data_IF_695768952257
#
_entry.id   IF_695768952257
#
_cell.length_a   1.000
_cell.length_b   1.000
_cell.length_c   1.000
_cell.angle_alpha   90.00
_cell.angle_beta   90.00
_cell.angle_gamma   90.00
#
_symmetry.space_group_name_H-M   'P 1'
#
loop_
_entity.id
_entity.type
_entity.pdbx_description
1 polymer ?
#
# COMPACT_ATOMS: atom_id res chain seq x y z
N UNK A 1 5.50 -7.40 49.58
CA UNK A 1 6.73 -6.77 48.75
C UNK A 1 6.80 -5.60 48.78
N UNK A 2 7.81 -5.08 48.86
CA UNK A 2 7.64 -3.14 48.96
C UNK A 2 7.51 -2.46 47.54
N UNK A 3 6.46 -1.55 47.88
CA UNK A 3 5.59 -0.70 47.10
C UNK A 3 6.33 0.07 46.45
N UNK A 4 6.62 -0.40 45.39
CA UNK A 4 7.55 0.27 44.24
C UNK A 4 6.54 1.25 43.80
N UNK A 5 6.70 2.73 44.31
CA UNK A 5 6.67 3.94 43.99
C UNK A 5 6.51 3.91 42.41
N UNK A 6 5.70 3.87 41.56
CA UNK A 6 5.80 4.27 39.86
C UNK A 6 6.38 5.82 39.95
N UNK A 7 7.76 6.03 39.34
CA UNK A 7 7.88 7.38 39.49
C UNK A 7 7.26 7.68 37.66
N UNK A 8 6.63 8.44 37.82
CA UNK A 8 5.81 8.57 36.22
C UNK A 8 6.71 10.07 35.83
N UNK A 9 7.50 9.11 34.62
CA UNK A 9 8.64 10.10 33.72
C UNK A 9 7.59 10.58 32.31
N UNK A 10 6.97 10.52 32.16
CA UNK A 10 5.76 11.07 30.87
C UNK A 10 4.30 10.66 30.95
N UNK A 11 3.77 11.74 30.46
CA UNK A 11 2.19 11.56 30.47
C UNK A 11 1.73 11.98 29.12
N UNK A 12 0.83 10.94 28.25
CA UNK A 12 0.11 11.05 27.19
C UNK A 12 -0.85 11.73 27.05
N UNK A 13 -1.28 12.31 25.92
CA UNK A 13 -2.99 12.85 25.93
C UNK A 13 -3.45 12.54 24.39
N UNK A 14 -4.67 12.26 24.61
CA UNK A 14 -5.19 11.58 23.20
C UNK A 14 -6.66 12.54 22.78
N UNK A 15 -7.08 13.10 21.45
CA UNK A 15 -8.24 13.12 21.17
C UNK A 15 -9.73 11.99 21.29
N UNK A 16 -10.75 12.49 21.02
CA UNK A 16 -11.76 11.29 20.78
C UNK A 16 -11.14 10.27 19.83
N UNK A 17 -10.41 10.20 18.84
CA UNK A 17 -10.35 10.17 17.50
C UNK A 17 -9.07 8.79 18.04
N UNK A 18 -8.23 8.93 19.11
CA UNK A 18 -7.34 8.08 20.01
C UNK A 18 -6.44 8.84 18.83
N UNK A 19 -6.17 9.86 18.65
CA UNK A 19 -4.77 10.08 17.99
C UNK A 19 -3.85 11.23 19.28
N UNK A 20 -2.68 11.01 19.42
CA UNK A 20 -2.00 11.77 20.04
C UNK A 20 -1.89 12.83 20.52
N UNK A 21 -2.27 13.84 20.82
CA UNK A 21 -2.50 15.27 21.04
C UNK A 21 -1.61 16.22 21.70
N UNK A 22 -0.53 15.47 22.41
CA UNK A 22 0.51 15.48 22.89
C UNK A 22 0.66 15.08 23.84
N UNK A 23 2.30 14.86 24.71
CA UNK A 23 2.74 14.36 25.94
C UNK A 23 3.43 15.69 27.07
N UNK A 24 3.67 15.29 27.95
CA UNK A 24 4.25 16.06 28.97
C UNK A 24 5.31 15.31 30.49
N UNK A 25 6.54 14.99 29.89
CA UNK A 25 7.75 14.83 30.75
C UNK A 25 7.42 15.62 32.42
N UNK A 26 7.94 14.78 33.12
CA UNK A 26 8.40 15.75 34.91
C UNK A 26 8.31 17.00 34.99
N UNK A 27 8.12 17.70 35.46
CA UNK A 27 8.35 19.26 35.44
C UNK A 27 8.55 19.82 34.30
N UNK A 28 8.21 19.64 33.15
CA UNK A 28 8.68 20.01 31.39
C UNK A 28 7.48 20.68 31.05
N UNK A 29 7.77 21.41 30.18
CA UNK A 29 6.50 22.36 29.28
C UNK A 29 5.48 20.90 28.20
N UNK A 30 4.59 21.12 27.77
CA UNK A 30 3.54 20.35 27.51
C UNK A 30 4.03 20.69 25.94
N UNK A 31 4.13 19.64 25.80
CA UNK A 31 4.32 19.58 23.94
C UNK A 31 3.11 19.53 23.30
N UNK A 32 2.48 20.17 22.49
CA UNK A 32 0.97 19.54 21.59
C UNK A 32 1.40 19.59 20.34
N UNK A 33 0.25 18.88 19.69
CA UNK A 33 0.68 17.99 18.68
C UNK A 33 -0.07 18.52 17.61
N UNK A 34 -0.31 18.87 16.30
CA UNK A 34 -1.81 19.58 15.31
C UNK A 34 -1.20 18.19 14.20
N UNK A 35 -2.60 18.16 13.82
CA UNK A 35 -2.42 17.05 12.78
C UNK A 35 -3.66 18.10 11.54
N UNK A 36 -3.01 17.99 10.22
CA UNK A 36 -4.19 17.79 9.06
C UNK A 36 -4.35 16.31 8.87
N UNK A 37 -5.31 16.16 8.65
CA UNK A 37 -6.03 14.22 8.25
C UNK A 37 -5.04 13.93 9.20
N UNK A 38 -4.27 12.82 9.30
CA UNK A 38 -3.96 11.72 9.52
C UNK A 38 -2.28 12.39 9.82
N UNK A 39 -1.73 13.44 9.07
CA UNK A 39 -0.57 14.01 8.80
C UNK A 39 0.16 14.94 10.13
N UNK A 40 1.25 14.87 11.16
CA UNK A 40 1.38 15.86 11.72
C UNK A 40 2.52 16.82 11.05
N UNK A 41 1.55 18.22 11.43
CA UNK A 41 1.67 19.59 10.94
C UNK A 41 2.67 20.98 11.24
N UNK A 42 2.59 20.21 12.84
CA UNK A 42 2.46 21.14 13.62
C UNK A 42 3.26 20.84 15.32
N UNK A 43 4.01 20.96 15.59
CA UNK A 43 4.35 20.57 17.08
C UNK A 43 4.45 22.22 17.87
N UNK A 44 3.62 22.22 19.04
CA UNK A 44 4.03 23.66 20.17
C UNK A 44 4.47 23.03 21.51
N UNK A 45 5.67 23.69 21.90
CA UNK A 45 6.18 23.43 23.45
C UNK A 45 6.87 24.82 24.42
N UNK A 46 5.94 25.25 25.30
CA UNK A 46 6.05 26.63 25.35
C UNK A 46 5.59 28.27 24.15
N UNK A 47 6.68 28.61 23.87
CA UNK A 47 6.88 29.40 23.08
C UNK A 47 7.73 28.75 21.60
N UNK A 48 8.63 27.78 21.62
CA UNK A 48 9.12 26.95 20.89
C UNK A 48 7.53 26.41 20.09
N UNK A 49 7.39 26.93 18.58
CA UNK A 49 6.67 25.87 17.71
C UNK A 49 7.61 25.33 16.44
N UNK A 50 7.40 24.51 16.00
CA UNK A 50 7.62 23.09 14.88
C UNK A 50 6.62 23.43 14.07
N UNK A 51 6.88 23.55 12.82
CA UNK A 51 6.03 23.07 11.63
C UNK A 51 6.89 22.35 10.35
N UNK A 52 5.80 21.85 10.05
CA UNK A 52 6.43 20.29 9.03
C UNK A 52 5.76 20.70 7.45
N UNK A 53 6.89 20.95 6.82
CA UNK A 53 6.59 21.67 5.12
C UNK A 53 6.64 20.17 4.17
N UNK A 54 5.57 19.68 3.81
CA UNK A 54 5.77 18.66 3.19
C UNK A 54 4.99 18.76 1.60
N UNK A 55 5.42 17.57 0.99
CA UNK A 55 3.87 17.65 -0.65
C UNK A 55 4.04 16.36 -0.64
N UNK A 56 2.70 15.93 -0.94
CA UNK A 56 2.42 14.67 -0.35
C UNK A 56 2.84 14.06 0.44
N UNK A 57 3.31 12.83 0.64
CA UNK A 57 3.85 12.00 1.38
C UNK A 57 5.28 12.36 1.67
N UNK A 58 6.19 13.25 0.87
CA UNK A 58 7.33 13.96 1.09
C UNK A 58 7.71 14.92 1.77
N UNK A 59 8.30 14.90 3.00
CA UNK A 59 8.99 15.47 3.76
C UNK A 59 10.15 16.78 3.31
N UNK A 60 10.10 17.59 3.22
CA UNK A 60 10.39 18.73 2.36
C UNK A 60 11.77 19.76 3.60
N UNK A 61 10.82 20.11 4.31
CA UNK A 61 11.48 21.17 5.37
C UNK A 61 11.13 20.78 6.90
N UNK A 62 11.77 21.29 8.01
CA UNK A 62 11.18 21.61 9.02
C UNK A 62 11.60 22.84 9.70
N UNK A 63 10.51 23.67 10.20
CA UNK A 63 10.37 25.16 10.71
C UNK A 63 10.37 25.43 12.28
N UNK A 64 11.89 25.87 12.73
CA UNK A 64 11.45 26.11 14.10
C UNK A 64 11.10 27.39 14.30
N UNK A 65 10.24 27.79 14.77
CA UNK A 65 10.02 29.38 15.66
C UNK A 65 10.57 29.56 16.85
N UNK A 66 11.26 29.95 17.49
CA UNK A 66 11.34 30.65 18.90
C UNK A 66 11.49 31.92 19.02
N UNK A 67 10.74 32.64 19.32
CA UNK A 67 10.49 34.53 19.62
C UNK A 67 10.75 34.66 18.33
N UNK A 68 11.24 35.63 18.05
CA UNK A 68 11.45 36.19 16.54
C UNK A 68 12.33 35.66 15.79
N UNK A 69 12.93 33.88 16.44
CA UNK A 69 13.69 33.76 15.30
C UNK A 69 13.39 32.25 14.53
N UNK A 70 13.46 32.01 13.27
CA UNK A 70 12.82 31.48 12.38
C UNK A 70 14.43 30.53 11.52
N UNK A 71 14.23 29.29 12.19
CA UNK A 71 15.41 28.80 11.75
C UNK A 71 14.76 27.45 10.80
N UNK A 72 15.13 27.20 8.93
CA UNK A 72 14.27 26.29 8.66
C UNK A 72 15.97 25.47 8.39
N UNK A 73 14.93 24.08 8.02
CA UNK A 73 15.79 22.80 7.88
C UNK A 73 15.50 21.78 6.96
N UNK A 74 16.17 21.83 5.61
CA UNK A 74 15.77 21.34 4.94
C UNK A 74 15.60 19.80 5.17
N UNK A 75 15.23 18.59 4.33
CA UNK A 75 14.95 17.48 5.05
C UNK A 75 15.22 16.70 3.98
N UNK A 76 16.19 15.75 3.98
CA UNK A 76 16.93 14.63 2.88
C UNK A 76 15.91 13.18 3.51
N UNK A 77 14.63 12.53 2.46
CA UNK A 77 14.20 11.08 3.52
C UNK A 77 13.89 10.44 2.35
N UNK A 78 13.74 9.17 2.80
CA UNK A 78 13.82 8.07 2.04
C UNK A 78 12.52 7.66 2.12
N UNK A 79 11.70 6.64 0.96
CA UNK A 79 10.22 6.64 0.85
C UNK A 79 9.69 6.39 1.26
N UNK A 80 10.50 5.99 2.56
CA UNK A 80 9.31 5.70 3.74
C UNK A 80 9.36 6.90 4.69
N UNK A 81 9.72 7.79 4.21
CA UNK A 81 9.74 9.41 4.90
C UNK A 81 10.54 9.29 6.19
N UNK A 82 11.70 8.47 6.28
CA UNK A 82 12.81 8.16 7.39
C UNK A 82 13.86 9.32 6.99
N UNK A 83 13.55 10.44 7.53
CA UNK A 83 14.85 11.35 7.55
C UNK A 83 16.35 10.98 7.78
N UNK A 84 17.19 10.80 6.81
CA UNK A 84 18.72 10.45 6.50
C UNK A 84 19.55 11.74 6.42
N UNK A 85 18.97 12.59 5.83
CA UNK A 85 19.88 13.84 6.20
C UNK A 85 19.14 15.23 6.77
N UNK A 86 19.84 15.91 7.21
CA UNK A 86 19.17 17.36 7.32
C UNK A 86 19.93 18.48 7.66
N UNK A 87 19.90 19.46 6.52
CA UNK A 87 20.37 20.70 6.28
C UNK A 87 20.03 21.96 7.12
N UNK A 88 21.09 22.59 7.67
CA UNK A 88 20.74 23.45 7.99
C UNK A 88 21.66 24.81 7.93
N UNK A 89 21.22 25.71 7.15
CA UNK A 89 22.21 26.73 6.29
C UNK A 89 23.91 25.55 5.78
N UNK A 90 24.89 26.21 6.49
CA UNK A 90 25.63 24.98 5.49
C UNK A 90 25.98 23.80 6.66
N UNK A 91 25.38 23.70 8.11
CA UNK A 91 25.18 22.37 9.08
C UNK A 91 24.75 21.73 8.51
N UNK A 92 25.22 20.04 8.15
CA UNK A 92 24.85 18.82 7.51
C UNK A 92 24.82 17.92 9.08
N UNK A 93 23.74 17.27 8.61
CA UNK A 93 23.68 16.21 9.93
C UNK A 93 23.05 15.00 9.10
N UNK A 94 23.71 13.94 9.51
CA UNK A 94 23.53 12.75 8.59
C UNK A 94 23.39 11.70 9.75
N UNK A 95 21.89 10.98 9.12
CA UNK A 95 21.36 10.07 10.15
C UNK A 95 21.43 8.77 9.22
N UNK A 96 21.80 7.57 10.72
CA UNK A 96 21.76 6.04 9.60
C UNK A 96 20.94 4.95 10.89
N UNK A 97 19.99 4.35 9.76
CA UNK A 97 18.96 3.46 10.50
C UNK A 97 19.34 2.33 9.84
N UNK A 98 19.18 1.27 11.08
CA UNK A 98 19.33 0.04 10.89
C UNK A 98 17.93 -0.05 9.92
N UNK A 99 17.64 -1.63 9.38
CA UNK A 99 15.74 -1.86 8.53
C UNK A 99 14.57 -1.19 9.70
N UNK A 100 15.05 -1.56 11.06
CA UNK A 100 13.72 -1.06 11.69
C UNK A 100 13.61 -0.12 12.84
N UNK A 101 14.51 1.03 12.28
CA UNK A 101 14.37 2.33 12.63
C UNK A 101 15.34 2.53 13.92
N UNK A 102 16.31 1.57 14.26
CA UNK A 102 16.81 1.96 15.27
C UNK A 102 18.43 2.55 15.00
N UNK A 103 18.78 3.69 15.94
CA UNK A 103 20.10 4.71 15.55
C UNK A 103 20.12 4.72 16.71
N UNK A 104 21.80 4.91 17.16
CA UNK A 104 22.31 5.40 18.12
C UNK A 104 21.98 6.71 18.74
N UNK A 105 21.29 7.05 20.08
CA UNK A 105 21.02 8.17 20.39
C UNK A 105 21.97 9.56 20.74
N UNK A 106 22.70 10.02 19.65
CA UNK A 106 24.32 10.67 20.15
C UNK A 106 24.21 11.96 19.40
N UNK A 107 22.55 12.23 18.64
CA UNK A 107 22.96 13.35 17.54
C UNK A 107 21.59 14.64 17.84
N UNK A 108 21.85 14.75 18.97
CA UNK A 108 20.21 15.90 19.08
C UNK A 108 19.13 15.54 18.24
N UNK A 109 19.06 14.84 18.12
CA UNK A 109 17.49 14.29 17.49
C UNK A 109 16.08 14.88 17.91
N UNK A 110 16.43 14.52 19.11
CA UNK A 110 15.23 14.99 19.49
C UNK A 110 13.70 15.56 19.53
N UNK A 111 14.62 16.34 18.45
CA UNK A 111 13.91 17.77 17.94
C UNK A 111 13.40 17.58 16.54
N UNK A 112 13.84 16.37 16.05
CA UNK A 112 14.29 16.10 14.35
C UNK A 112 13.09 15.05 13.94
N UNK A 113 12.22 15.42 13.17
CA UNK A 113 11.87 14.22 12.46
C UNK A 113 12.74 12.76 12.29
N UNK A 114 12.35 11.65 12.76
CA UNK A 114 13.60 10.56 12.18
C UNK A 114 13.02 9.47 11.35
N UNK A 115 12.87 8.26 12.33
CA UNK A 115 11.95 7.10 11.17
C UNK A 115 10.66 7.30 10.89
N UNK A 116 10.43 6.79 9.66
CA UNK A 116 8.77 6.76 8.86
C UNK A 116 8.44 8.82 9.14
N UNK A 117 9.31 9.71 9.44
CA UNK A 117 8.54 10.55 9.25
C UNK A 117 8.37 11.05 10.93
N UNK A 118 8.49 10.23 11.95
CA UNK A 118 8.13 10.27 13.29
C UNK A 118 9.42 10.68 14.18
N UNK A 119 9.43 11.70 15.46
CA UNK A 119 10.44 12.12 16.35
C UNK A 119 10.22 10.61 17.27
N UNK A 120 11.38 10.12 17.43
CA UNK A 120 11.40 9.38 18.80
C UNK A 120 10.89 10.01 19.95
N UNK A 121 10.25 9.43 20.78
CA UNK A 121 9.66 9.46 22.08
C UNK A 121 10.82 9.95 22.91
N UNK A 122 10.90 11.43 23.62
CA UNK A 122 11.97 11.87 24.34
C UNK A 122 12.20 11.14 25.39
N UNK A 123 11.72 9.97 26.40
CA UNK A 123 12.48 8.88 27.20
C UNK A 123 12.33 7.94 26.50
N UNK A 124 11.95 6.80 26.10
CA UNK A 124 11.95 5.55 25.71
C UNK A 124 12.50 5.53 24.51
N UNK A 125 12.76 6.12 23.57
CA UNK A 125 13.19 6.23 22.30
C UNK A 125 12.55 5.58 20.76
N UNK A 126 11.43 5.17 21.62
CA UNK A 126 10.55 4.47 21.05
C UNK A 126 9.84 5.33 20.03
N UNK A 127 8.67 5.13 18.66
CA UNK A 127 8.10 5.84 17.89
C UNK A 127 6.81 5.57 17.98
N UNK A 128 6.22 6.44 18.37
CA UNK A 128 4.94 6.33 18.44
C UNK A 128 4.39 6.49 17.23
N UNK A 129 3.66 5.42 16.44
CA UNK A 129 3.08 5.18 14.91
C UNK A 129 1.58 4.76 15.29
N UNK A 130 1.30 5.41 13.87
CA UNK A 130 -0.14 5.07 14.23
C UNK A 130 -1.01 6.43 15.12
N UNK A 131 -0.44 7.75 14.54
CA UNK A 131 -0.60 8.42 15.05
C UNK A 131 -0.91 8.57 17.06
N UNK A 132 0.01 7.71 17.13
CA UNK A 132 0.46 7.52 19.07
C UNK A 132 -0.55 6.35 19.52
N UNK A 133 -1.26 5.48 18.48
CA UNK A 133 -2.05 4.05 18.50
C UNK A 133 -1.03 2.86 19.51
N UNK A 134 -0.30 2.81 19.01
CA UNK A 134 1.60 1.72 19.08
C UNK A 134 2.50 2.21 19.23
N UNK A 135 3.34 1.91 20.25
CA UNK A 135 4.85 2.32 20.36
C UNK A 135 5.62 1.13 20.13
N UNK A 136 6.18 1.50 18.98
CA UNK A 136 6.76 0.65 18.43
C UNK A 136 8.47 0.66 19.44
N UNK A 137 8.97 -0.21 19.48
CA UNK A 137 10.34 -0.34 19.95
C UNK A 137 11.41 -1.00 18.47
N UNK A 138 12.29 0.12 18.55
CA UNK A 138 13.24 -0.33 17.19
C UNK A 138 14.45 -1.17 17.73
N UNK A 139 14.29 -1.29 19.21
CA UNK A 139 15.89 -2.28 19.60
C UNK A 139 15.15 -3.90 19.16
N UNK A 140 13.67 -4.00 19.59
CA UNK A 140 13.50 -5.12 19.60
C UNK A 140 12.78 -5.46 18.58
N UNK A 141 12.34 -4.49 17.57
CA UNK A 141 12.04 -4.59 16.26
C UNK A 141 9.93 -4.92 16.05
N UNK A 142 9.45 -4.78 17.01
CA UNK A 142 7.97 -5.32 17.56
C UNK A 142 7.18 -3.85 18.04
N UNK A 143 6.21 -3.39 17.91
CA UNK A 143 5.53 -3.02 19.03
C UNK A 143 5.23 -3.68 20.15
N UNK A 144 5.30 -2.84 20.99
CA UNK A 144 5.16 -2.81 22.48
C UNK A 144 3.73 -3.44 23.36
N UNK A 145 2.51 -2.86 22.33
CA UNK A 145 0.86 -3.43 22.65
C UNK A 145 1.44 -4.18 21.30
N UNK A 146 -0.09 -5.22 21.94
CA UNK A 146 -0.75 -6.33 21.01
C UNK A 146 -1.79 -5.59 19.50
N UNK A 147 -2.37 -5.72 18.87
CA UNK A 147 -3.01 -5.66 17.56
C UNK A 147 -3.94 -5.98 18.04
N UNK A 148 -5.41 -5.28 18.12
CA UNK A 148 -6.52 -5.54 18.29
C UNK A 148 -7.23 -5.92 17.06
N UNK A 149 -7.02 -6.18 15.80
CA UNK A 149 -7.46 -6.90 15.25
C UNK A 149 -6.58 -8.02 14.37
N UNK A 150 -5.47 -8.87 15.35
CA UNK A 150 -5.32 -10.33 15.39
C UNK A 150 -5.53 -10.78 16.39
N UNK A 151 -5.51 -11.94 15.92
CA UNK A 151 -4.82 -12.80 14.94
C UNK A 151 -5.32 -12.85 13.77
N UNK A 152 -6.84 -12.58 13.81
CA UNK A 152 -7.77 -13.51 12.50
C UNK A 152 -8.38 -12.17 11.71
N UNK A 153 -7.39 -10.65 12.16
CA UNK A 153 -8.39 -9.79 11.20
C UNK A 153 -7.09 -9.25 10.41
N UNK A 154 -6.90 -8.04 9.94
CA UNK A 154 -6.29 -7.54 9.49
C UNK A 154 -4.69 -7.58 9.76
N UNK A 155 -4.52 -7.18 10.53
CA UNK A 155 -3.34 -7.07 11.44
C UNK A 155 -2.13 -8.60 11.61
N UNK A 156 -3.09 -9.73 10.88
CA UNK A 156 -2.25 -10.89 11.06
C UNK A 156 -1.59 -11.70 11.99
N UNK A 157 -1.69 -12.91 12.17
CA UNK A 157 -1.20 -14.01 13.40
C UNK A 157 -0.44 -13.67 14.46
N UNK A 158 0.76 -12.61 14.06
CA UNK A 158 1.49 -11.83 15.48
C UNK A 158 1.42 -10.24 15.42
N UNK A 159 0.23 -10.55 17.00
CA UNK A 159 -0.10 -8.91 17.56
C UNK A 159 1.06 -8.32 17.33
N UNK A 160 2.01 -8.15 17.49
CA UNK A 160 3.28 -7.81 17.63
C UNK A 160 4.68 -7.22 16.90
N UNK A 161 3.79 -7.96 15.49
CA UNK A 161 4.85 -7.87 14.32
C UNK A 161 4.99 -6.21 13.91
N UNK A 162 5.86 -5.78 13.33
CA UNK A 162 6.17 -4.26 12.71
C UNK A 162 6.29 -5.23 10.99
N UNK A 163 5.16 -4.43 10.15
CA UNK A 163 5.68 -4.47 8.74
C UNK A 163 5.51 -6.24 8.57
N UNK A 164 4.68 -7.28 8.94
CA UNK A 164 4.96 -8.76 9.30
C UNK A 164 6.59 -8.86 9.30
N UNK A 165 7.46 -8.39 9.48
CA UNK A 165 9.31 -8.67 9.77
C UNK A 165 10.02 -7.82 8.38
N UNK A 166 9.51 -7.15 7.92
CA UNK A 166 10.03 -6.71 6.41
C UNK A 166 9.73 -5.24 6.41
N UNK A 167 10.25 -4.32 6.85
CA UNK A 167 10.47 -2.81 7.50
C UNK A 167 11.18 -1.99 6.39
N UNK A 168 11.47 -3.14 5.80
CA UNK A 168 12.18 -2.45 4.36
C UNK A 168 11.22 -2.40 3.47
N UNK A 169 10.44 -3.46 3.04
CA UNK A 169 9.55 -3.23 1.75
C UNK A 169 8.31 -2.77 2.22
N UNK A 170 7.82 -2.72 3.16
CA UNK A 170 6.47 -2.40 3.76
C UNK A 170 6.35 -1.09 4.72
N UNK A 171 5.98 -0.60 4.88
CA UNK A 171 5.13 0.10 6.08
C UNK A 171 4.09 -0.07 6.93
N UNK A 172 3.53 0.62 7.81
CA UNK A 172 2.68 0.44 8.40
C UNK A 172 1.94 1.22 9.44
N UNK A 173 1.36 2.59 8.09
CA UNK A 173 0.97 3.83 8.58
C UNK A 173 -0.14 4.41 9.98
N UNK A 174 -0.90 3.55 9.73
CA UNK A 174 -1.90 3.25 11.06
C UNK A 174 -1.58 2.59 12.77
N UNK A 175 -0.33 1.90 12.18
CA UNK A 175 0.09 0.55 13.08
C UNK A 175 -0.87 0.04 13.34
N UNK A 176 -1.76 -0.61 12.26
CA UNK A 176 -2.43 -1.95 12.05
C UNK A 176 -2.75 -2.60 11.18
N UNK A 177 -1.99 -2.10 10.16
CA UNK A 177 -2.39 -2.93 8.67
C UNK A 177 -0.82 -2.43 7.74
N UNK A 178 -0.66 -3.43 7.45
CA UNK A 178 0.96 -3.11 6.22
C UNK A 178 0.75 -2.82 5.22
N UNK A 179 0.97 -1.88 4.82
CA UNK A 179 0.89 -1.28 3.19
C UNK A 179 2.16 -1.55 2.59
N UNK A 180 2.11 -2.47 1.88
CA UNK A 180 3.04 -2.77 0.40
C UNK A 180 3.92 -0.96 -0.20
N UNK A 181 5.34 -1.44 -0.20
CA UNK A 181 6.31 -0.19 -0.62
C UNK A 181 5.76 -0.36 -2.18
N UNK A 182 4.52 -0.78 -2.78
CA UNK A 182 4.23 -1.14 -4.53
C UNK A 182 3.81 0.03 -4.85
N UNK A 183 3.02 0.90 -4.14
CA UNK A 183 2.12 1.93 -4.45
C UNK A 183 2.28 2.49 -5.61
N UNK A 184 3.74 3.23 -5.48
CA UNK A 184 3.75 4.27 -6.81
C UNK A 184 5.58 4.05 -6.89
N UNK A 185 5.55 2.83 -7.28
CA UNK A 185 7.22 2.79 -7.78
C UNK A 185 7.56 3.20 -9.10
N UNK A 186 8.51 4.19 -8.89
CA UNK A 186 9.63 4.25 -10.41
C UNK A 186 9.78 3.70 -11.23
N UNK A 187 9.89 4.26 -12.62
CA UNK A 187 10.34 3.00 -13.30
C UNK A 187 11.85 2.47 -13.05
N UNK A 188 13.04 3.08 -12.10
CA UNK A 188 13.63 2.15 -11.40
C UNK A 188 13.71 1.74 -10.26
N UNK A 189 12.47 1.73 -10.04
CA UNK A 189 12.31 0.92 -8.88
C UNK A 189 11.36 0.05 -8.81
N UNK A 190 10.74 -0.15 -10.12
CA UNK A 190 10.30 -1.10 -10.53
C UNK A 190 11.01 -2.22 -11.24
N UNK A 191 12.08 -1.85 -11.99
CA UNK A 191 13.07 -2.78 -11.91
C UNK A 191 13.66 -3.58 -11.02
N UNK A 192 14.09 -2.20 -10.04
CA UNK A 192 14.56 -3.21 -8.79
C UNK A 192 13.66 -4.11 -7.82
N UNK A 193 12.51 -3.68 -7.78
CA UNK A 193 11.85 -5.09 -7.40
C UNK A 193 11.77 -6.21 -8.07
N UNK A 194 11.80 -5.54 -9.65
CA UNK A 194 11.32 -7.14 -10.15
C UNK A 194 12.37 -7.65 -10.38
N UNK A 195 13.69 -7.58 -10.25
CA UNK A 195 15.15 -8.37 -9.76
C UNK A 195 14.91 -8.86 -8.39
N UNK A 196 14.82 -8.41 -7.45
CA UNK A 196 14.24 -9.15 -6.35
C UNK A 196 13.32 -10.17 -6.14
N UNK A 197 12.52 -9.88 -6.47
CA UNK A 197 10.90 -10.81 -6.45
C UNK A 197 10.87 -11.84 -7.38
N UNK A 198 11.61 -11.47 -8.91
CA UNK A 198 11.51 -12.40 -9.79
C UNK A 198 10.24 -12.04 -10.56
N UNK A 199 9.03 -10.90 -10.27
CA UNK A 199 7.94 -10.43 -10.37
C UNK A 199 7.96 -9.75 -11.52
N UNK A 200 7.47 -9.63 -13.18
CA UNK A 200 7.73 -9.00 -13.87
C UNK A 200 6.61 -7.75 -14.23
N UNK A 201 6.99 -6.59 -13.93
CA UNK A 201 6.73 -5.14 -13.33
C UNK A 201 6.38 -4.65 -14.96
N UNK A 202 5.33 -4.06 -15.17
CA UNK A 202 4.90 -3.44 -16.05
C UNK A 202 3.97 -2.24 -15.88
N UNK A 203 4.48 -1.15 -16.62
CA UNK A 203 3.79 -0.03 -16.92
C UNK A 203 1.85 0.09 -16.88
N UNK A 204 1.56 0.51 -15.85
CA UNK A 204 -0.27 0.59 -15.93
C UNK A 204 -0.61 2.17 -15.90
N UNK A 205 -1.91 2.26 -16.67
CA UNK A 205 -2.24 3.64 -16.80
C UNK A 205 -3.90 3.74 -16.55
N UNK A 206 -4.29 4.48 -16.15
CA UNK A 206 -6.05 4.77 -15.78
C UNK A 206 -6.85 3.76 -15.20
N UNK A 207 -6.04 3.34 -13.84
CA UNK A 207 -6.52 2.55 -13.21
C UNK A 207 -7.93 3.07 -12.71
N UNK A 208 -9.01 2.37 -12.61
CA UNK A 208 -10.44 2.74 -12.32
C UNK A 208 -10.96 1.93 -12.08
N UNK A 209 -12.12 2.03 -10.77
CA UNK A 209 -12.39 1.28 -9.78
C UNK A 209 -13.97 1.42 -10.11
N UNK A 210 -14.25 0.05 -10.89
CA UNK A 210 -15.62 -0.31 -11.45
C UNK A 210 -16.45 -0.35 -10.45
N UNK A 211 -16.19 -1.24 -9.05
CA UNK A 211 -16.97 -1.40 -8.15
C UNK A 211 -16.27 -1.79 -7.00
N UNK A 212 -17.38 -2.57 -5.87
CA UNK A 212 -16.30 -3.23 -4.73
C UNK A 212 -15.63 -4.35 -5.21
N UNK A 213 -14.04 -4.59 -5.27
CA UNK A 213 -13.62 -5.75 -5.86
C UNK A 213 -12.68 -5.64 -7.12
N UNK A 214 -13.48 -4.98 -8.11
CA UNK A 214 -13.23 -4.87 -9.52
C UNK A 214 -12.49 -3.54 -9.93
N UNK A 215 -11.22 -3.66 -10.42
CA UNK A 215 -10.31 -2.60 -11.14
C UNK A 215 -10.17 -3.04 -12.56
N UNK A 216 -10.07 -1.70 -12.99
CA UNK A 216 -9.62 -1.80 -14.56
C UNK A 216 -8.31 -0.92 -14.65
N UNK A 217 -7.43 -1.27 -15.42
CA UNK A 217 -6.48 -0.40 -16.10
C UNK A 217 -5.84 -0.94 -17.59
N UNK A 218 -5.23 -0.13 -17.71
CA UNK A 218 -4.56 0.06 -18.95
C UNK A 218 -3.04 -0.09 -19.29
N UNK A 219 -2.93 -1.41 -19.92
CA UNK A 219 -1.35 -1.22 -20.48
C UNK A 219 -1.12 -1.69 -21.83
N UNK A 220 -0.02 -2.04 -22.25
CA UNK A 220 0.65 -2.47 -23.49
C UNK A 220 0.92 -3.91 -24.00
N UNK A 221 0.16 -4.13 -24.44
CA UNK A 221 0.55 -5.82 -24.97
C UNK A 221 1.40 -5.90 -26.70
N UNK A 222 2.63 -6.24 -26.70
CA UNK A 222 2.88 -6.19 -27.94
C UNK A 222 2.57 -5.27 -28.99
N UNK A 223 2.73 -3.59 -28.39
CA UNK A 223 2.85 -2.44 -28.59
C UNK A 223 1.71 -2.25 -29.20
N UNK A 224 0.42 -2.78 -28.86
CA UNK A 224 -1.15 -2.74 -29.00
C UNK A 224 -1.56 -2.34 -27.62
N UNK A 225 -2.72 -1.53 -27.70
CA UNK A 225 -3.26 -0.90 -26.13
C UNK A 225 -4.34 -2.21 -25.60
N UNK A 226 -4.28 -2.76 -24.61
CA UNK A 226 -4.92 -3.94 -23.67
C UNK A 226 -5.91 -3.28 -22.58
N UNK A 227 -7.04 -3.83 -22.33
CA UNK A 227 -7.36 -3.13 -21.27
C UNK A 227 -7.16 -4.60 -19.97
N UNK A 228 -6.24 -4.47 -19.06
CA UNK A 228 -6.85 -5.38 -17.84
C UNK A 228 -8.25 -5.01 -16.85
N UNK A 229 -9.01 -5.78 -16.62
CA UNK A 229 -9.55 -6.07 -15.66
C UNK A 229 -9.10 -7.28 -14.40
N UNK A 230 -9.03 -6.66 -12.56
CA UNK A 230 -8.95 -7.25 -11.89
C UNK A 230 -9.86 -7.53 -11.04
N UNK A 231 -10.00 -8.56 -10.19
CA UNK A 231 -10.83 -8.89 -9.27
C UNK A 231 -10.92 -10.45 -8.63
N UNK A 232 -12.18 -10.64 -7.91
CA UNK A 232 -12.16 -12.10 -7.17
C UNK A 232 -13.44 -12.66 -7.62
N UNK A 233 -13.20 -14.19 -7.78
CA UNK A 233 -13.76 -15.11 -8.77
C UNK A 233 -13.57 -16.35 -8.58
N UNK A 234 -14.47 -17.32 -8.74
CA UNK A 234 -14.82 -18.28 -8.93
C UNK A 234 -15.00 -18.71 -10.21
N UNK A 235 -14.84 -20.50 -10.68
CA UNK A 235 -15.33 -20.96 -11.70
C UNK A 235 -16.58 -20.63 -12.04
N UNK A 236 -17.02 -20.24 -13.45
CA UNK A 236 -18.27 -19.44 -14.30
C UNK A 236 -18.84 -17.94 -13.64
N UNK A 237 -18.09 -17.43 -12.87
CA UNK A 237 -18.11 -16.07 -12.14
C UNK A 237 -17.33 -15.14 -11.67
N UNK A 238 -17.53 -13.72 -11.90
CA UNK A 238 -16.90 -12.79 -10.72
C UNK A 238 -17.31 -13.01 -9.27
N UNK A 239 -16.61 -13.14 -8.38
CA UNK A 239 -17.54 -12.96 -7.00
C UNK A 239 -18.52 -11.75 -6.68
N UNK A 240 -18.48 -10.58 -7.33
CA UNK A 240 -19.45 -9.26 -6.94
C UNK A 240 -21.21 -10.03 -7.45
N UNK A 241 -20.86 -11.27 -8.52
CA UNK A 241 -21.82 -11.34 -9.28
C UNK A 241 -22.33 -10.94 -10.58
N UNK A 242 -21.31 -9.72 -10.93
CA UNK A 242 -21.62 -9.23 -12.32
C UNK A 242 -21.36 -10.52 -13.43
N UNK A 243 -22.80 -10.48 -14.32
CA UNK A 243 -22.22 -11.04 -15.62
C UNK A 243 -21.50 -9.69 -16.38
N UNK A 244 -21.39 -10.86 -17.53
CA UNK A 244 -20.57 -10.29 -18.66
C UNK A 244 -21.03 -9.13 -19.25
N UNK A 245 -22.07 -8.76 -19.28
CA UNK A 245 -22.28 -7.67 -19.87
C UNK A 245 -23.07 -6.39 -19.16
N UNK A 246 -23.32 -6.83 -17.78
CA UNK A 246 -23.03 -5.90 -16.97
C UNK A 246 -21.86 -5.13 -16.46
N UNK A 247 -20.65 -6.28 -16.41
CA UNK A 247 -19.49 -5.75 -16.57
C UNK A 247 -18.87 -4.66 -17.83
N UNK A 248 -19.34 -4.87 -19.04
CA UNK A 248 -19.44 -3.80 -19.93
C UNK A 248 -20.30 -2.67 -19.91
N UNK A 249 -21.15 -2.85 -18.94
CA UNK A 249 -22.13 -2.06 -19.35
C UNK A 249 -22.12 -0.68 -18.03
N UNK A 250 -21.31 -1.36 -16.67
CA UNK A 250 -20.19 -0.55 -16.09
C UNK A 250 -18.82 -0.32 -16.20
N UNK A 251 -18.39 -0.36 -16.94
CA UNK A 251 -16.85 -0.09 -17.81
C UNK A 251 -17.56 0.94 -18.41
N UNK A 252 -18.55 1.09 -19.32
CA UNK A 252 -18.90 2.17 -20.17
C UNK A 252 -19.32 2.97 -19.58
N UNK A 253 -20.54 2.92 -18.26
CA UNK A 253 -21.03 3.83 -17.67
C UNK A 253 -19.76 4.80 -16.30
N UNK A 254 -18.80 4.47 -16.41
CA UNK A 254 -17.47 5.06 -15.65
C UNK A 254 -16.45 4.83 -16.78
N UNK A 255 -16.90 5.31 -18.09
CA UNK A 255 -15.57 6.15 -18.53
C UNK A 255 -14.46 4.92 -19.95
N UNK A 256 -14.61 3.64 -19.29
CA UNK A 256 -14.04 3.13 -20.18
C UNK A 256 -14.36 2.33 -21.50
N UNK A 257 -14.37 2.54 -22.28
CA UNK A 257 -14.13 2.05 -23.40
C UNK A 257 -13.64 1.57 -24.08
N UNK A 258 -14.41 -0.39 -23.33
CA UNK A 258 -13.78 -1.56 -24.24
C UNK A 258 -13.03 -1.62 -25.55
N UNK A 259 -13.46 -1.16 -26.57
CA UNK A 259 -13.49 -1.50 -27.98
C UNK A 259 -12.62 -0.70 -28.32
N UNK A 260 -12.07 0.26 -27.49
CA UNK A 260 -10.59 0.92 -27.98
C UNK A 260 -9.50 -0.06 -27.83
N UNK A 261 -9.48 -1.33 -27.09
CA UNK A 261 -8.78 -2.36 -26.69
C UNK A 261 -8.56 -3.53 -28.14
N UNK A 262 -7.02 -3.51 -28.48
CA UNK A 262 -6.81 -4.71 -29.10
C UNK A 262 -7.11 -6.18 -28.55
N UNK A 263 -6.54 -6.30 -27.30
CA UNK A 263 -7.23 -7.24 -26.30
C UNK A 263 -7.64 -7.01 -24.95
N UNK A 264 -8.35 -8.55 -24.36
CA UNK A 264 -8.34 -7.92 -22.83
C UNK A 264 -7.60 -8.82 -21.59
N UNK A 265 -7.07 -8.68 -20.52
CA UNK A 265 -6.39 -9.70 -19.68
C UNK A 265 -7.46 -9.59 -18.64
N UNK A 266 -8.09 -10.80 -18.09
CA UNK A 266 -8.30 -10.77 -17.03
C UNK A 266 -8.01 -11.78 -16.10
N UNK A 267 -7.42 -10.82 -14.83
CA UNK A 267 -6.41 -11.26 -13.72
C UNK A 267 -7.66 -12.03 -12.42
N UNK A 268 -8.18 -12.83 -13.10
CA UNK A 268 -9.09 -13.13 -11.82
C UNK A 268 -9.36 -14.71 -11.78
N UNK A 269 -9.13 -15.19 -10.56
CA UNK A 269 -9.29 -16.59 -10.05
C UNK A 269 -10.07 -17.84 -11.04
N UNK A 270 -9.94 -18.37 -11.61
CA UNK A 270 -11.07 -19.06 -11.97
C UNK A 270 -11.87 -18.35 -13.10
N UNK A 271 -11.04 -17.38 -13.53
CA UNK A 271 -11.63 -17.02 -14.75
C UNK A 271 -12.17 -17.74 -16.80
N UNK A 272 -11.26 -18.50 -16.59
CA UNK A 272 -11.12 -19.86 -17.27
C UNK A 272 -11.55 -20.66 -17.35
N UNK A 273 -11.45 -21.16 -15.96
CA UNK A 273 -12.61 -22.41 -15.39
C UNK A 273 -14.44 -22.30 -15.79
N UNK A 274 -14.45 -23.08 -15.81
CA UNK A 274 -16.36 -23.87 -16.32
C UNK A 274 -16.55 -24.04 -15.08
N UNK A 275 -18.00 -23.46 -14.59
CA UNK A 275 -19.23 -24.30 -13.92
C UNK A 275 -19.72 -25.42 -14.30
N UNK A 276 -19.80 -26.50 -13.79
CA UNK A 276 -21.03 -27.62 -14.34
C UNK A 276 -22.04 -27.51 -13.41
N UNK A 277 -22.99 -26.82 -14.19
CA UNK A 277 -24.27 -27.20 -13.34
C UNK A 277 -24.88 -28.43 -12.88
N UNK A 278 -25.95 -28.99 -12.02
CA UNK A 278 -26.61 -29.86 -11.55
C UNK A 278 -26.60 -31.34 -12.12
N UNK A 279 -27.05 -31.12 -13.90
CA UNK A 279 -27.01 -31.68 -15.11
C UNK A 279 -25.59 -31.99 -15.39
N UNK A 280 -24.62 -31.75 -14.84
CA UNK A 280 -23.92 -32.22 -15.50
C UNK A 280 -23.28 -31.50 -17.31
N UNK A 281 -24.00 -30.22 -17.25
CA UNK A 281 -24.05 -29.75 -18.61
C UNK A 281 -22.70 -28.92 -18.42
N UNK A 282 -21.55 -28.65 -19.28
CA UNK A 282 -20.72 -27.75 -19.26
C UNK A 282 -21.01 -26.51 -19.76
N UNK A 283 -21.49 -25.51 -18.78
CA UNK A 283 -21.43 -23.90 -19.91
C UNK A 283 -20.41 -23.34 -20.08
N UNK A 284 -20.18 -22.38 -20.58
CA UNK A 284 -18.88 -21.46 -20.98
C UNK A 284 -17.86 -20.74 -19.73
N UNK A 285 -17.15 -20.50 -19.68
CA UNK A 285 -16.20 -20.20 -18.80
C UNK A 285 -16.50 -18.78 -18.91
N UNK A 286 -16.65 -17.57 -18.02
CA UNK A 286 -16.47 -16.62 -17.73
C UNK A 286 -15.84 -15.62 -18.64
N UNK A 287 -15.12 -16.07 -18.99
CA UNK A 287 -13.78 -15.28 -19.51
C UNK A 287 -14.23 -15.83 -21.20
N UNK A 288 -14.68 -16.52 -21.62
CA UNK A 288 -15.30 -17.21 -22.80
C UNK A 288 -16.72 -16.35 -23.32
N UNK A 289 -17.67 -16.18 -22.29
CA UNK A 289 -18.64 -15.56 -22.28
C UNK A 289 -18.33 -13.76 -22.43
N UNK A 290 -17.37 -12.89 -22.09
CA UNK A 290 -16.96 -12.04 -21.66
C UNK A 290 -16.61 -11.84 -23.23
N UNK A 291 -15.73 -12.79 -23.46
CA UNK A 291 -15.23 -12.77 -25.29
C UNK A 291 -16.17 -12.60 -26.30
N UNK A 292 -17.08 -13.39 -26.06
CA UNK A 292 -18.30 -13.60 -27.13
C UNK A 292 -18.69 -12.17 -27.34
N UNK A 293 -19.18 -11.59 -25.98
CA UNK A 293 -19.58 -10.52 -26.04
C UNK A 293 -18.98 -8.92 -26.54
N UNK A 294 -17.57 -9.13 -26.12
CA UNK A 294 -16.75 -8.07 -26.78
C UNK A 294 -16.20 -8.40 -27.99
N UNK A 295 -16.24 -9.22 -28.45
CA UNK A 295 -15.36 -10.06 -29.87
C UNK A 295 -14.00 -9.34 -29.72
N UNK A 296 -13.29 -9.33 -28.67
CA UNK A 296 -11.77 -8.95 -29.15
C UNK A 296 -11.39 -10.20 -28.00
N UNK A 297 -9.80 -10.79 -28.41
CA UNK A 297 -9.16 -11.80 -27.66
C UNK A 297 -9.20 -11.28 -26.19
N UNK A 298 -9.67 -12.29 -25.27
CA UNK A 298 -9.56 -12.26 -23.92
C UNK A 298 -8.45 -13.87 -23.02
N UNK A 299 -7.12 -12.84 -22.34
CA UNK A 299 -6.31 -13.72 -21.99
C UNK A 299 -6.82 -13.96 -20.31
N UNK A 300 -7.61 -15.21 -19.79
CA UNK A 300 -8.01 -15.76 -18.62
C UNK A 300 -6.73 -16.39 -17.89
N UNK A 301 -7.35 -17.39 -16.49
CA UNK A 301 -6.61 -18.14 -15.90
C UNK A 301 -7.62 -19.22 -15.24
N UNK A 302 -7.09 -20.43 -15.31
CA UNK A 302 -7.66 -21.69 -14.76
C UNK A 302 -6.90 -21.92 -13.36
N UNK A 303 -7.71 -22.22 -12.49
CA UNK A 303 -6.79 -21.99 -11.13
C UNK A 303 -6.85 -20.50 -10.34
N UNK A 304 -6.11 -20.51 -8.90
CA UNK A 304 -5.74 -19.12 -8.47
C UNK A 304 -4.49 -18.58 -8.98
N UNK A 305 -4.90 -17.19 -9.15
CA UNK A 305 -3.74 -16.28 -10.15
C UNK A 305 -3.94 -14.67 -8.80
N UNK A 306 -2.21 -14.48 -8.95
CA UNK A 306 -1.66 -13.61 -7.99
C UNK A 306 -1.38 -12.43 -8.71
N UNK A 307 -1.09 -11.09 -7.85
CA UNK A 307 -1.07 -10.23 -8.85
C UNK A 307 -0.88 -9.33 -7.64
N UNK A 308 0.24 -8.16 -7.86
CA UNK A 308 0.68 -7.20 -6.97
C UNK A 308 -0.54 -6.15 -6.16
N UNK A 309 -0.76 -6.30 -5.22
CA UNK A 309 -1.92 -6.06 -4.34
C UNK A 309 -2.78 -4.73 -5.11
N UNK A 310 -3.28 -4.71 -6.14
CA UNK A 310 -4.14 -3.34 -7.15
C UNK A 310 -5.58 -2.98 -5.93
N UNK A 311 -6.10 -4.07 -5.30
CA UNK A 311 -7.13 -3.66 -4.20
C UNK A 311 -6.44 -2.96 -3.18
N UNK A 312 -5.84 -3.12 -2.34
CA UNK A 312 -4.75 -2.13 -1.08
C UNK A 312 -4.35 -0.93 -1.57
N UNK A 313 -3.66 -0.79 -2.89
CA UNK A 313 -3.32 0.21 -3.24
C UNK A 313 -4.45 1.61 -3.81
N UNK A 314 -5.51 0.74 -4.10
CA UNK A 314 -6.59 1.95 -5.02
C UNK A 314 -7.83 1.89 -3.80
N UNK A 315 -7.66 1.40 -2.12
CA UNK A 315 -9.23 1.09 -1.70
C UNK A 315 -9.88 2.22 -1.53
N UNK A 316 -9.41 3.67 -1.12
CA UNK A 316 -9.56 5.03 -1.17
C UNK A 316 -10.15 5.73 -2.32
N UNK A 317 -9.78 4.67 -3.84
CA UNK A 317 -10.28 5.18 -5.03
C UNK A 317 -11.62 5.18 -5.26
N UNK A 318 -12.66 6.21 -4.95
CA UNK A 318 -14.05 6.07 -5.24
C UNK A 318 -14.70 5.01 -6.42
N UNK A 319 -15.19 4.57 -6.41
CA UNK A 319 -16.63 3.76 -7.47
C UNK A 319 -17.06 4.30 -8.44
N UNK A 320 -16.28 4.74 -9.34
CA UNK A 320 -16.33 5.33 -10.94
C UNK A 320 -14.85 6.24 -10.60
N UNK A 321 -14.01 6.38 -9.97
CA UNK A 321 -13.07 7.29 -10.09
C UNK A 321 -11.74 6.60 -10.59
N UNK A 322 -10.92 7.78 -11.04
CA UNK A 322 -10.14 6.68 -12.29
C UNK A 322 -8.76 7.92 -11.63
N UNK A 323 -7.55 6.83 -11.40
CA UNK A 323 -6.35 7.58 -11.13
C UNK A 323 -5.51 7.50 -12.21
N UNK A 324 -4.90 8.65 -12.68
CA UNK A 324 -4.50 8.59 -13.84
C UNK A 324 -2.81 8.79 -13.85
N UNK A 325 -2.18 8.29 -12.31
CA UNK A 325 -0.59 8.71 -12.26
C UNK A 325 0.00 7.07 -12.45
N UNK A 326 1.52 7.54 -12.77
CA UNK A 326 2.19 6.37 -13.07
C UNK A 326 1.98 5.01 -11.93
N UNK A 327 1.83 3.72 -12.55
CA UNK A 327 1.35 2.56 -11.50
C UNK A 327 1.99 1.28 -12.36
N UNK A 328 2.84 0.38 -11.33
CA UNK A 328 3.06 -1.13 -12.35
C UNK A 328 2.44 -2.20 -11.41
N UNK A 329 2.12 -2.80 -12.52
CA UNK A 329 1.53 -4.34 -12.20
C UNK A 329 2.35 -5.29 -12.77
N UNK A 330 2.31 -6.42 -12.16
CA UNK A 330 2.76 -7.65 -12.10
C UNK A 330 1.68 -8.70 -11.49
N UNK A 331 1.98 -9.89 -12.45
CA UNK A 331 1.36 -11.41 -11.82
C UNK A 331 2.00 -12.17 -11.41
N UNK A 332 1.87 -12.37 -10.36
CA UNK A 332 2.74 -14.04 -9.72
C UNK A 332 3.52 -15.07 -10.37
N UNK A 333 3.76 -15.30 -10.19
CA UNK A 333 4.18 -16.63 -11.18
C UNK A 333 4.10 -17.84 -10.68
N UNK A 334 3.56 -18.85 -10.85
CA UNK A 334 3.36 -20.41 -9.84
C UNK A 334 4.71 -20.33 -9.29
N UNK A 335 5.66 -20.39 -10.15
CA UNK A 335 6.71 -20.87 -9.23
C UNK A 335 8.49 -19.48 -9.15
N UNK A 336 7.39 -18.96 -9.07
CA UNK A 336 8.55 -17.76 -8.22
C UNK A 336 8.89 -17.70 -6.50
N UNK A 337 10.04 -18.37 -6.68
CA UNK A 337 10.73 -19.11 -5.59
C UNK A 337 9.64 -19.22 -4.20
N UNK A 338 9.07 -20.59 -3.87
CA UNK A 338 8.17 -21.38 -2.77
C UNK A 338 7.95 -21.03 -1.63
N UNK A 339 8.56 -19.73 -1.18
CA UNK A 339 8.08 -19.30 0.45
C UNK A 339 7.54 -18.13 0.34
N UNK A 340 7.03 -17.37 -0.84
CA UNK A 340 6.77 -15.63 -0.74
C UNK A 340 5.19 -15.66 -0.75
N UNK A 341 4.81 -16.62 -1.44
CA UNK A 341 3.14 -16.51 -1.90
C UNK A 341 2.92 -17.67 -2.24
N UNK A 342 2.41 -18.43 -0.84
CA UNK A 342 1.57 -19.48 -0.74
C UNK A 342 -0.20 -19.90 -1.44
N UNK A 343 -0.04 -20.76 -2.26
CA UNK A 343 -1.49 -20.85 -3.13
C UNK A 343 -1.61 -19.98 -4.06
N UNK A 344 -0.86 -19.69 -5.03
CA UNK A 344 -1.03 -19.18 -7.10
C UNK A 344 -0.59 -20.52 -7.69
N UNK A 345 -1.59 -20.88 -8.26
CA UNK A 345 -1.31 -22.36 -9.16
C UNK A 345 -2.80 -22.01 -10.26
N UNK A 346 -1.76 -21.22 -11.20
CA UNK A 346 -2.81 -21.48 -12.69
C UNK A 346 -2.25 -21.85 -13.81
N UNK A 347 -3.07 -21.75 -14.96
CA UNK A 347 -2.99 -22.26 -16.42
C UNK A 347 -3.59 -21.22 -17.06
N UNK A 348 -2.68 -20.18 -17.77
CA UNK A 348 -3.36 -19.05 -18.63
C UNK A 348 -4.24 -19.75 -20.23
N UNK A 349 -4.94 -19.17 -20.27
CA UNK A 349 -6.15 -19.10 -21.32
C UNK A 349 -6.00 -18.34 -22.12
N UNK A 350 -6.12 -18.22 -23.50
CA UNK A 350 -6.95 -17.17 -24.72
C UNK A 350 -8.02 -17.35 -25.15
N UNK A 351 -9.24 -16.58 -24.84
CA UNK A 351 -10.06 -17.27 -26.17
C UNK A 351 -10.12 -16.12 -27.10
N UNK A 352 -9.99 -16.64 -28.25
CA UNK A 352 -9.95 -15.72 -29.94
C UNK A 352 -11.03 -16.65 -30.58
N UNK A 353 -12.32 -15.38 -30.98
CA UNK A 353 -12.99 -16.08 -31.67
C UNK A 353 -12.69 -15.77 -33.01
N UNK A 354 -12.27 -15.21 -33.52
CA UNK A 354 -11.47 -14.79 -35.03
C UNK A 354 -10.41 -16.01 -35.46
N UNK A 355 -9.66 -16.61 -34.06
CA UNK A 355 -9.26 -18.03 -34.91
C UNK A 355 -9.97 -19.21 -34.47
N UNK A 356 -11.07 -19.34 -33.98
CA UNK A 356 -11.75 -20.57 -34.58
C UNK A 356 -12.63 -20.50 -35.13
N UNK A 357 -12.53 -19.49 -36.56
CA UNK A 357 -12.95 -19.20 -37.67
C UNK A 357 -12.65 -19.74 -38.47
N UNK A 358 -11.15 -20.53 -38.34
CA UNK A 358 -10.53 -20.86 -39.52
C UNK A 358 -9.49 -22.23 -39.49
N UNK A 359 -10.36 -22.89 -38.48
CA UNK A 359 -10.65 -24.60 -38.46
C UNK A 359 -11.24 -25.26 -39.05
N UNK A 360 -12.30 -24.87 -39.48
CA UNK A 360 -13.48 -25.69 -39.90
C UNK A 360 -13.89 -25.18 -41.72
N UNK A 361 -12.15 -25.52 -42.24
CA UNK A 361 -12.40 -26.09 -43.76
C UNK A 361 -11.48 -27.28 -43.96
N UNK A 362 -11.83 -28.46 -44.23
CA UNK A 362 -11.37 -29.43 -44.64
C UNK A 362 -11.66 -30.93 -44.57
#
# INVERSE_FOLDING_TARGET
MPNQHKTTLIGYHYDALDRLTGHRQIEGVRRQLFYCESWLVTEMQGEEQRSIVQHGDQLLAQQQRLDNRVVSMLLATDQQRSVFNALQGTQQRSIAYSPFGYHPGASGLSSLLGFKGQPPDPVTGHYLLGNGYRAFNSVLMRFNSPDSLSPFGAGGLNAYAYCLGDPVNRSDPTGHIVSELSQFLSRTKARAYSIETGIQLKPARNVTRLSEGVFTFEDDYKGAPRLTITGHGVPGKLEEGFSGLELVSLAKRHGVHIDKFESIRMVVCSSADIERNSYGIADISYAEGFNRLVKRPVKAYQGTVGSINTYKVFEELGVGETYSGEYYFGVLKPDSTREQHPGVQYRPVVFDVAKRSSKVRS
#
